data_IF_366174816134
#
_entry.id   IF_366174816134
#
_cell.length_a   1.000
_cell.length_b   1.000
_cell.length_c   1.000
_cell.angle_alpha   90.00
_cell.angle_beta   90.00
_cell.angle_gamma   90.00
#
_symmetry.space_group_name_H-M   'P 1'
#
loop_
_entity.id
_entity.type
_entity.pdbx_description
1 polymer ?
#
# COMPACT_ATOMS: atom_id res chain seq x y z
N UNK A 1 3.85 4.61 -69.04
CA UNK A 1 3.13 5.28 -68.92
C UNK A 1 3.03 6.37 -68.00
N UNK A 2 2.73 7.51 -68.41
CA UNK A 2 2.43 8.10 -69.78
C UNK A 2 0.76 8.06 -69.68
N UNK A 3 0.36 9.18 -68.93
CA UNK A 3 -0.72 10.18 -69.59
C UNK A 3 -0.36 11.28 -69.90
N UNK A 4 -0.84 11.62 -71.01
CA UNK A 4 -0.29 13.17 -71.90
C UNK A 4 -1.75 13.36 -71.72
N UNK A 5 -2.51 14.10 -71.77
CA UNK A 5 -2.99 15.46 -72.26
C UNK A 5 -2.99 16.86 -72.21
N UNK A 6 -2.39 17.24 -73.30
CA UNK A 6 -2.37 18.48 -73.66
C UNK A 6 -3.99 18.66 -73.70
N UNK A 7 -4.72 19.64 -74.21
CA UNK A 7 -5.27 20.40 -75.11
C UNK A 7 -5.57 21.95 -74.78
N UNK A 8 -4.88 22.74 -75.46
CA UNK A 8 -5.26 24.53 -76.15
C UNK A 8 -5.04 25.43 -75.49
N UNK A 9 -3.95 26.26 -75.72
CA UNK A 9 -4.73 27.68 -75.93
C UNK A 9 -5.27 27.77 -76.94
N UNK A 10 -6.12 29.46 -76.80
CA UNK A 10 -7.00 30.27 -77.78
C UNK A 10 -6.55 31.44 -77.47
N UNK A 11 -5.82 32.28 -77.71
CA UNK A 11 -5.84 33.74 -77.77
C UNK A 11 -7.14 34.00 -78.96
N UNK A 12 -7.95 35.16 -78.51
CA UNK A 12 -8.22 36.47 -80.29
C UNK A 12 -7.22 37.38 -79.77
N UNK A 13 -6.39 37.68 -80.79
CA UNK A 13 -5.39 38.76 -81.44
C UNK A 13 -6.67 39.41 -82.10
N UNK A 14 -7.01 40.60 -82.31
CA UNK A 14 -7.59 41.47 -82.73
C UNK A 14 -6.59 43.31 -82.60
N UNK A 15 -5.82 43.49 -83.28
CA UNK A 15 -5.24 44.64 -83.83
C UNK A 15 -6.13 45.61 -84.67
N UNK A 16 -5.78 47.03 -84.17
CA UNK A 16 -6.11 48.20 -85.04
C UNK A 16 -7.30 48.68 -84.14
N UNK A 17 -6.94 50.31 -83.72
CA UNK A 17 -5.86 51.31 -83.87
C UNK A 17 -6.17 52.27 -83.06
N UNK A 18 -4.55 53.21 -83.10
CA UNK A 18 -4.45 54.17 -82.15
C UNK A 18 -5.34 55.12 -81.51
N UNK A 19 -5.94 55.57 -80.95
CA UNK A 19 -6.44 56.91 -79.84
C UNK A 19 -5.38 57.36 -78.87
N UNK A 20 -4.70 58.53 -78.97
CA UNK A 20 -4.10 58.91 -78.22
C UNK A 20 -4.97 59.83 -77.11
N UNK A 21 -4.20 60.25 -76.42
CA UNK A 21 -4.64 59.90 -74.37
C UNK A 21 -5.74 60.84 -74.13
N UNK A 22 -6.77 60.37 -73.88
CA UNK A 22 -8.37 60.71 -73.34
C UNK A 22 -7.56 60.22 -71.76
N UNK A 23 -7.00 61.57 -71.00
CA UNK A 23 -6.64 61.53 -69.71
C UNK A 23 -7.96 61.13 -69.29
N UNK A 24 -7.61 59.73 -68.70
CA UNK A 24 -8.40 59.04 -67.73
C UNK A 24 -8.88 59.92 -66.90
N UNK A 25 -10.19 59.72 -66.31
CA UNK A 25 -10.48 60.71 -65.53
C UNK A 25 -9.88 60.09 -64.36
N UNK A 26 -8.82 60.37 -63.59
CA UNK A 26 -8.37 60.07 -62.23
C UNK A 26 -9.75 59.42 -61.74
N UNK A 27 -9.41 57.74 -61.37
CA UNK A 27 -10.96 57.45 -60.85
C UNK A 27 -10.78 57.31 -59.93
N UNK A 28 -10.90 58.66 -59.07
CA UNK A 28 -10.81 58.83 -58.04
C UNK A 28 -12.04 57.56 -57.05
N UNK A 29 -11.15 57.23 -55.83
CA UNK A 29 -12.23 55.66 -55.54
C UNK A 29 -13.33 57.02 -54.87
N UNK A 30 -14.68 56.81 -54.99
CA UNK A 30 -15.48 57.54 -54.57
C UNK A 30 -15.38 57.26 -52.65
N UNK A 31 -15.14 58.91 -52.02
CA UNK A 31 -14.81 58.34 -50.65
C UNK A 31 -15.50 57.36 -49.33
N UNK A 32 -17.07 57.28 -50.23
CA UNK A 32 -17.41 56.17 -49.69
C UNK A 32 -17.21 54.93 -49.55
N UNK A 33 -16.31 54.31 -50.71
CA UNK A 33 -15.53 52.98 -50.76
C UNK A 33 -14.31 52.65 -50.24
N UNK A 34 -13.85 54.26 -50.27
CA UNK A 34 -12.41 54.14 -49.35
C UNK A 34 -12.64 53.60 -48.23
N UNK A 35 -13.67 54.37 -47.34
CA UNK A 35 -14.32 54.11 -45.66
C UNK A 35 -14.77 53.30 -45.85
N UNK A 36 -15.68 52.11 -46.53
CA UNK A 36 -15.94 50.70 -46.83
C UNK A 36 -14.67 50.07 -46.49
N UNK A 37 -13.45 50.14 -46.97
CA UNK A 37 -12.33 49.39 -46.92
C UNK A 37 -11.73 49.57 -45.94
N UNK A 38 -11.23 50.93 -45.49
CA UNK A 38 -11.26 51.21 -44.12
C UNK A 38 -11.43 50.41 -42.97
N UNK A 39 -12.81 50.22 -42.95
CA UNK A 39 -13.58 49.94 -42.26
C UNK A 39 -13.27 48.67 -41.82
N UNK A 40 -13.65 47.77 -43.08
CA UNK A 40 -13.34 46.48 -43.14
C UNK A 40 -11.76 45.93 -42.98
N UNK A 41 -10.92 46.62 -43.25
CA UNK A 41 -9.38 46.79 -42.71
C UNK A 41 -9.04 46.56 -41.33
N UNK A 42 -10.30 47.35 -40.88
CA UNK A 42 -9.84 47.56 -39.26
C UNK A 42 -10.86 46.34 -38.38
N UNK A 43 -12.01 45.98 -38.92
CA UNK A 43 -12.62 44.91 -38.78
C UNK A 43 -11.62 43.67 -38.59
N UNK A 44 -11.14 43.27 -40.18
CA UNK A 44 -9.99 42.50 -40.36
C UNK A 44 -9.31 42.40 -39.17
N UNK A 45 -8.84 43.13 -39.03
CA UNK A 45 -7.42 43.36 -38.02
C UNK A 45 -7.75 42.99 -36.67
N UNK A 46 -8.73 43.44 -36.23
CA UNK A 46 -9.56 43.38 -34.64
C UNK A 46 -9.74 41.83 -34.41
N UNK A 47 -10.16 41.35 -35.95
CA UNK A 47 -10.53 39.46 -35.89
C UNK A 47 -9.49 38.91 -35.95
N UNK A 48 -8.24 39.29 -36.48
CA UNK A 48 -6.98 38.50 -36.50
C UNK A 48 -6.42 38.55 -35.42
N UNK A 49 -6.40 40.15 -34.35
CA UNK A 49 -5.97 39.84 -32.93
C UNK A 49 -6.74 39.42 -31.75
N UNK A 50 -8.08 39.31 -32.09
CA UNK A 50 -9.02 38.71 -31.46
C UNK A 50 -8.89 36.88 -31.57
N UNK A 51 -8.58 36.43 -32.70
CA UNK A 51 -7.92 35.35 -33.11
C UNK A 51 -6.39 34.97 -32.80
N UNK A 52 -5.79 35.55 -32.60
CA UNK A 52 -4.26 35.27 -32.08
C UNK A 52 -4.39 34.65 -30.72
N UNK A 53 -5.30 36.21 -30.15
CA UNK A 53 -5.39 36.25 -28.25
C UNK A 53 -6.16 34.67 -28.21
N UNK A 54 -7.27 34.54 -28.70
CA UNK A 54 -7.93 33.48 -28.59
C UNK A 54 -7.24 32.01 -28.42
N UNK A 55 -6.31 31.85 -29.87
CA UNK A 55 -5.51 30.71 -30.00
C UNK A 55 -4.09 30.77 -28.86
N UNK A 56 -3.50 31.76 -28.84
CA UNK A 56 -2.81 31.63 -27.35
C UNK A 56 -3.27 31.32 -25.91
N UNK A 57 -4.54 32.22 -25.32
CA UNK A 57 -5.09 31.26 -24.46
C UNK A 57 -5.45 29.72 -24.36
N UNK A 58 -6.33 29.30 -25.33
CA UNK A 58 -6.40 28.18 -25.73
C UNK A 58 -4.86 27.38 -25.89
N UNK A 59 -3.87 27.78 -25.93
CA UNK A 59 -2.32 27.08 -26.35
C UNK A 59 -1.92 26.56 -24.58
N UNK A 60 -2.38 28.25 -23.85
CA UNK A 60 -1.77 27.99 -22.75
C UNK A 60 -2.40 26.84 -21.72
N UNK A 61 -3.95 27.18 -21.78
CA UNK A 61 -4.84 26.05 -21.15
C UNK A 61 -4.83 24.54 -21.58
N UNK A 62 -4.50 24.50 -22.46
CA UNK A 62 -4.19 22.91 -22.97
C UNK A 62 -2.72 22.45 -22.32
N UNK A 63 -1.53 23.44 -22.26
CA UNK A 63 -0.23 23.02 -21.88
C UNK A 63 -0.64 23.00 -20.32
N UNK A 64 -1.26 23.70 -20.14
CA UNK A 64 -1.56 23.60 -18.33
C UNK A 64 -2.16 22.31 -17.83
N UNK A 65 -3.61 21.72 -18.72
CA UNK A 65 -3.76 20.78 -18.70
C UNK A 65 -3.10 19.69 -18.92
N UNK A 66 -2.20 19.66 -20.11
CA UNK A 66 -1.45 18.32 -19.86
C UNK A 66 -0.40 18.10 -19.15
N UNK A 67 0.14 19.50 -18.45
CA UNK A 67 1.39 19.49 -17.31
C UNK A 67 0.38 18.82 -16.27
N UNK A 68 -0.66 18.85 -15.65
CA UNK A 68 -1.33 18.95 -14.88
C UNK A 68 -1.81 16.97 -15.19
N UNK A 69 -2.35 16.80 -16.23
CA UNK A 69 -2.01 15.19 -16.45
C UNK A 69 -0.92 14.72 -16.57
N UNK A 70 0.51 14.70 -16.78
CA UNK A 70 1.35 13.93 -16.67
C UNK A 70 2.19 14.02 -15.05
N UNK A 71 1.46 15.43 -14.45
CA UNK A 71 1.86 15.01 -13.05
C UNK A 71 1.03 14.08 -12.31
N UNK A 72 -0.34 14.28 -12.62
CA UNK A 72 -1.40 13.30 -12.29
C UNK A 72 -0.23 12.03 -12.19
N UNK A 73 -0.26 11.69 -13.59
CA UNK A 73 0.05 10.37 -13.56
C UNK A 73 1.58 9.77 -13.49
N UNK A 74 2.76 10.57 -12.91
CA UNK A 74 3.66 10.74 -12.28
C UNK A 74 3.57 10.33 -10.92
N UNK A 75 2.49 10.86 -10.07
CA UNK A 75 2.45 10.79 -8.78
C UNK A 75 1.38 9.44 -8.73
N UNK A 76 0.48 9.21 -9.66
CA UNK A 76 -0.10 7.79 -9.32
C UNK A 76 0.49 6.64 -9.81
N UNK A 77 1.27 6.90 -10.52
CA UNK A 77 2.71 5.70 -10.90
C UNK A 77 3.51 5.69 -9.76
N UNK A 78 3.65 6.62 -8.93
CA UNK A 78 4.87 6.72 -7.89
C UNK A 78 4.03 5.67 -6.33
N UNK A 79 2.89 6.33 -6.23
CA UNK A 79 1.92 6.05 -5.13
C UNK A 79 1.96 4.18 -5.55
N UNK A 80 1.47 3.81 -6.57
CA UNK A 80 1.26 2.60 -7.41
C UNK A 80 2.47 1.81 -6.67
N UNK A 81 3.68 2.44 -6.90
CA UNK A 81 5.05 1.95 -6.86
C UNK A 81 4.85 2.21 -5.10
N UNK A 82 4.72 2.70 -4.48
CA UNK A 82 4.82 2.55 -2.78
C UNK A 82 3.70 1.71 -1.96
N UNK A 83 2.90 2.22 -2.97
CA UNK A 83 1.86 0.92 -2.86
C UNK A 83 2.25 -0.38 -2.59
N UNK A 84 2.42 -0.76 -3.30
CA UNK A 84 3.35 -2.37 -4.10
C UNK A 84 4.50 -2.55 -3.05
N UNK A 85 5.25 -1.79 -3.14
CA UNK A 85 6.34 -2.23 -2.21
C UNK A 85 5.97 -2.02 -0.82
N UNK A 86 5.47 -1.24 -0.41
CA UNK A 86 4.75 -1.46 1.28
C UNK A 86 3.97 -2.93 1.30
N UNK A 87 3.05 -3.47 0.31
CA UNK A 87 2.30 -4.67 0.69
C UNK A 87 3.75 -5.67 0.68
N UNK A 88 4.36 -6.06 -0.31
CA UNK A 88 5.81 -7.06 -0.79
C UNK A 88 5.94 -7.02 0.62
N UNK A 89 6.70 -5.37 1.44
CA UNK A 89 7.53 -5.59 2.79
C UNK A 89 6.37 -6.04 4.04
N UNK A 90 4.98 -5.70 4.23
CA UNK A 90 3.81 -5.89 4.96
C UNK A 90 4.05 -7.79 4.94
N UNK A 91 3.44 -8.44 3.78
CA UNK A 91 3.13 -9.31 3.77
C UNK A 91 4.57 -10.70 4.20
N UNK A 92 5.45 -10.39 3.36
CA UNK A 92 6.84 -10.72 3.96
C UNK A 92 7.08 -10.81 5.50
N UNK A 93 6.94 -9.71 5.78
CA UNK A 93 6.98 -9.79 7.65
C UNK A 93 6.44 -10.30 8.47
N UNK A 94 4.85 -10.30 7.44
CA UNK A 94 3.32 -11.47 8.02
C UNK A 94 3.76 -13.00 8.07
N UNK A 95 4.42 -13.50 6.93
CA UNK A 95 4.72 -14.56 6.80
C UNK A 95 6.43 -15.17 7.74
N UNK A 96 6.90 -14.26 7.89
CA UNK A 96 7.83 -14.01 9.32
C UNK A 96 7.58 -14.57 10.49
N UNK A 97 6.19 -13.66 10.74
CA UNK A 97 6.27 -13.77 12.07
C UNK A 97 5.12 -14.82 12.07
N UNK A 98 4.24 -15.55 10.84
CA UNK A 98 3.82 -16.94 11.31
C UNK A 98 4.61 -17.31 11.27
N UNK A 99 5.49 -17.81 10.83
CA UNK A 99 7.04 -18.92 10.87
C UNK A 99 7.29 -18.84 12.62
N UNK A 100 7.73 -17.62 13.15
CA UNK A 100 7.86 -17.58 14.63
C UNK A 100 6.54 -18.12 15.63
N UNK A 101 5.54 -17.35 15.16
CA UNK A 101 4.18 -17.87 15.95
C UNK A 101 4.03 -19.33 15.92
N UNK A 102 4.29 -20.16 14.38
CA UNK A 102 4.61 -21.22 14.38
C UNK A 102 5.53 -22.39 14.91
N UNK A 103 6.38 -21.92 15.47
CA UNK A 103 7.83 -22.00 16.12
C UNK A 103 7.27 -22.09 17.72
N UNK A 104 6.64 -20.97 18.14
CA UNK A 104 6.55 -20.78 19.17
C UNK A 104 5.14 -21.71 20.22
N UNK A 105 4.06 -22.27 18.92
CA UNK A 105 3.34 -22.86 19.09
C UNK A 105 3.69 -24.45 19.35
N UNK A 106 4.50 -25.07 18.33
CA UNK A 106 5.46 -26.17 18.25
C UNK A 106 5.57 -26.31 19.77
N UNK A 107 7.02 -25.13 20.20
CA UNK A 107 7.40 -25.68 21.54
C UNK A 107 6.61 -25.52 22.60
N UNK A 108 5.58 -24.77 22.36
CA UNK A 108 4.39 -24.76 23.88
C UNK A 108 3.81 -26.58 23.50
N UNK A 109 3.48 -26.67 22.70
CA UNK A 109 2.87 -28.13 22.41
C UNK A 109 3.84 -29.13 23.02
N UNK A 110 5.04 -29.32 22.48
CA UNK A 110 6.07 -29.74 23.14
C UNK A 110 5.95 -30.13 24.68
N UNK A 111 5.82 -28.72 25.36
CA UNK A 111 5.48 -28.92 26.58
C UNK A 111 4.57 -29.83 27.34
N UNK A 112 3.78 -29.85 26.32
CA UNK A 112 2.19 -30.41 26.76
C UNK A 112 2.24 -31.48 27.27
N UNK A 113 1.59 -32.46 27.39
CA UNK A 113 1.61 -34.05 27.93
C UNK A 113 0.90 -34.41 26.75
N UNK A 114 0.92 -35.57 25.88
CA UNK A 114 0.33 -35.75 24.43
C UNK A 114 -1.24 -36.25 24.99
N UNK A 115 -2.00 -36.68 26.15
CA UNK A 115 -3.07 -36.53 26.98
C UNK A 115 -4.13 -35.46 26.28
N UNK A 116 -3.47 -34.41 26.89
CA UNK A 116 -4.22 -33.14 26.25
C UNK A 116 -4.20 -32.33 25.15
N UNK A 117 -3.23 -33.01 24.10
CA UNK A 117 -3.06 -32.54 22.76
C UNK A 117 -4.21 -32.52 22.11
N UNK A 118 -5.34 -33.18 22.27
CA UNK A 118 -6.44 -33.25 21.49
C UNK A 118 -7.63 -32.43 22.06
N UNK A 119 -7.28 -31.86 22.93
CA UNK A 119 -8.04 -30.77 23.79
C UNK A 119 -8.15 -29.16 22.86
N UNK A 120 -6.90 -29.06 21.96
CA UNK A 120 -6.34 -28.06 21.42
C UNK A 120 -6.69 -27.49 20.53
N UNK A 121 -7.82 -26.63 19.61
CA UNK A 121 -8.72 -26.77 18.44
C UNK A 121 -7.91 -26.53 17.48
N UNK A 122 -7.88 -27.24 16.52
CA UNK A 122 -7.12 -27.54 15.24
C UNK A 122 -7.82 -26.00 14.39
N UNK A 123 -8.67 -25.93 14.61
CA UNK A 123 -9.20 -24.90 13.46
C UNK A 123 -9.46 -23.27 13.22
N UNK A 124 -8.17 -23.06 14.62
CA UNK A 124 -8.24 -21.99 14.92
C UNK A 124 -6.87 -21.49 14.32
N UNK A 125 -6.33 -19.93 13.89
CA UNK A 125 -5.27 -19.38 13.98
C UNK A 125 -3.62 -20.24 14.53
N UNK A 126 -3.09 -19.91 13.96
CA UNK A 126 -1.64 -20.00 15.14
C UNK A 126 -1.60 -18.98 16.39
N UNK A 127 -1.94 -17.67 16.14
CA UNK A 127 -2.02 -16.60 17.22
C UNK A 127 -3.28 -17.21 18.23
N UNK A 128 -4.34 -17.74 17.95
CA UNK A 128 -5.82 -17.70 18.66
C UNK A 128 -5.32 -19.19 19.54
N UNK A 129 -4.65 -20.08 18.88
CA UNK A 129 -4.01 -21.35 19.38
C UNK A 129 -3.29 -21.28 20.65
N UNK A 130 -2.73 -19.99 20.33
CA UNK A 130 -1.68 -19.61 21.67
C UNK A 130 -2.07 -19.00 22.66
N UNK A 131 -3.12 -18.23 22.47
CA UNK A 131 -3.93 -17.31 23.22
C UNK A 131 -4.86 -18.43 23.89
N UNK A 132 -5.84 -19.56 23.62
CA UNK A 132 -6.22 -20.47 23.75
C UNK A 132 -5.15 -21.09 24.92
N UNK A 133 -3.98 -21.39 24.53
CA UNK A 133 -3.41 -22.24 24.98
C UNK A 133 -2.59 -21.18 26.38
N UNK A 134 -2.42 -20.15 26.31
CA UNK A 134 -1.78 -19.53 27.58
C UNK A 134 -3.08 -19.01 28.57
N UNK A 135 -4.17 -19.07 27.86
CA UNK A 135 -5.52 -19.56 29.26
C UNK A 135 -6.09 -20.78 29.62
N UNK A 136 -5.26 -21.82 28.77
CA UNK A 136 -5.73 -22.89 29.21
C UNK A 136 -4.40 -23.11 30.40
N UNK A 137 -3.09 -23.19 29.95
CA UNK A 137 -1.90 -22.79 31.00
C UNK A 137 -2.75 -21.81 33.05
N UNK A 138 -2.76 -20.96 32.04
CA UNK A 138 -3.36 -19.91 33.38
C UNK A 138 -4.33 -21.01 34.23
N UNK A 139 -5.37 -21.37 33.60
CA UNK A 139 -6.59 -21.78 34.17
C UNK A 139 -6.20 -23.66 35.06
N UNK A 140 -4.91 -23.63 34.71
CA UNK A 140 -4.09 -25.33 35.34
C UNK A 140 -4.31 -25.97 34.77
N UNK A 141 -4.81 -26.43 33.22
CA UNK A 141 -5.56 -27.41 32.28
C UNK A 141 -4.47 -28.14 32.55
N UNK A 142 -2.96 -27.91 32.02
CA UNK A 142 -1.96 -28.63 32.35
C UNK A 142 -0.90 -28.96 33.36
N UNK A 143 -1.79 -28.37 34.72
CA UNK A 143 -1.01 -28.44 35.94
C UNK A 143 -1.55 -30.36 36.77
N UNK A 144 -0.42 -30.88 36.96
CA UNK A 144 0.40 -31.76 37.65
C UNK A 144 -0.75 -32.55 37.00
N UNK A 145 0.26 -33.30 36.59
CA UNK A 145 0.52 -35.16 36.61
C UNK A 145 0.28 -35.48 38.20
N UNK A 146 -0.78 -36.05 39.12
CA UNK A 146 -0.95 -36.38 39.65
C UNK A 146 0.97 -36.60 40.89
N UNK A 147 0.46 -35.62 41.84
CA UNK A 147 1.15 -35.86 42.86
C UNK A 147 0.34 -36.99 43.23
N UNK A 148 1.59 -38.58 43.14
CA UNK A 148 1.05 -39.43 44.47
C UNK A 148 0.15 -39.17 45.63
N UNK A 149 -0.70 -38.77 45.93
CA UNK A 149 -0.85 -38.78 47.32
C UNK A 149 -1.37 -40.08 47.82
N UNK A 150 -0.05 -40.71 48.33
CA UNK A 150 -0.23 -42.18 48.99
C UNK A 150 -1.61 -41.91 49.33
N UNK A 151 -2.07 -43.06 48.59
CA UNK A 151 -3.54 -43.32 49.30
C UNK A 151 -3.88 -44.42 50.35
N UNK A 152 -3.42 -43.95 51.77
CA UNK A 152 -3.27 -43.96 53.05
C UNK A 152 -2.53 -43.77 54.10
N UNK A 153 -3.12 -43.63 55.34
CA UNK A 153 -1.80 -43.44 56.35
C UNK A 153 -0.60 -44.65 56.17
N UNK A 154 0.63 -44.33 56.08
CA UNK A 154 1.28 -45.19 56.44
C UNK A 154 1.42 -46.07 57.60
N UNK A 155 0.99 -46.99 57.40
CA UNK A 155 0.39 -48.34 58.44
C UNK A 155 1.87 -48.41 58.97
N UNK A 156 2.84 -48.37 58.77
CA UNK A 156 4.51 -48.49 59.37
C UNK A 156 4.29 -47.05 60.08
N UNK A 157 4.81 -47.56 61.41
CA UNK A 157 5.12 -46.52 62.49
C UNK A 157 6.41 -46.00 61.80
N UNK A 158 6.14 -44.35 61.54
CA UNK A 158 7.40 -43.72 61.24
C UNK A 158 8.58 -43.79 61.64
N UNK A 159 9.80 -43.87 60.55
CA UNK A 159 10.87 -44.56 61.13
C UNK A 159 11.07 -43.60 61.93
N UNK A 160 11.56 -43.80 63.15
CA UNK A 160 12.46 -43.23 64.23
C UNK A 160 12.83 -42.06 63.29
N UNK A 161 13.09 -40.55 64.02
CA UNK A 161 13.91 -39.85 63.33
C UNK A 161 15.64 -39.80 64.16
N UNK A 162 16.58 -40.27 63.18
CA UNK A 162 17.68 -40.68 63.99
C UNK A 162 18.28 -39.51 64.49
N UNK A 163 17.80 -38.66 65.99
CA UNK A 163 17.94 -37.18 66.59
C UNK A 163 19.66 -37.70 66.57
N UNK A 164 20.54 -36.48 65.70
CA UNK A 164 21.46 -36.29 66.20
C UNK A 164 22.32 -36.09 67.65
N UNK A 165 22.57 -37.23 68.35
CA UNK A 165 23.43 -37.01 69.83
C UNK A 165 24.15 -35.77 69.43
N UNK A 166 24.84 -35.10 68.29
CA UNK A 166 25.98 -34.40 69.07
C UNK A 166 25.37 -32.63 69.27
N UNK A 167 24.03 -33.03 68.83
CA UNK A 167 23.08 -30.91 68.80
C UNK A 167 22.50 -31.38 69.71
N UNK A 168 21.85 -32.43 70.92
CA UNK A 168 21.50 -32.23 71.82
C UNK A 168 22.29 -31.70 73.50
N UNK A 169 21.21 -30.98 73.92
CA UNK A 169 21.98 -30.39 75.62
C UNK A 169 21.72 -31.58 76.47
N UNK A 170 22.53 -31.45 77.20
CA UNK A 170 22.98 -32.80 77.95
C UNK A 170 21.45 -33.05 79.08
N UNK A 171 20.95 -31.90 79.19
CA UNK A 171 19.45 -32.58 79.88
C UNK A 171 18.15 -33.10 78.55
N UNK A 172 18.51 -33.11 77.68
CA UNK A 172 17.73 -33.71 76.41
C UNK A 172 18.39 -35.10 76.52
N UNK A 173 19.42 -35.42 76.51
CA UNK A 173 20.09 -36.62 76.32
C UNK A 173 19.67 -37.65 77.15
N UNK A 174 19.77 -36.46 78.93
CA UNK A 174 19.31 -37.36 80.21
C UNK A 174 17.79 -37.90 79.79
N UNK A 175 16.82 -36.95 79.33
CA UNK A 175 15.74 -37.48 79.29
C UNK A 175 15.34 -38.90 78.10
N UNK A 176 16.13 -38.60 77.10
CA UNK A 176 16.11 -39.76 76.07
C UNK A 176 16.51 -40.99 77.09
N UNK A 177 17.57 -40.99 77.40
CA UNK A 177 18.02 -42.19 78.27
C UNK A 177 16.63 -42.60 79.52
N UNK A 178 15.95 -41.85 79.95
CA UNK A 178 15.30 -42.30 80.38
C UNK A 178 14.07 -43.09 79.74
N UNK A 179 13.41 -42.47 78.93
CA UNK A 179 12.53 -42.47 78.27
C UNK A 179 12.32 -43.83 77.88
N UNK A 180 13.54 -44.59 77.19
CA UNK A 180 13.67 -45.88 76.86
C UNK A 180 13.11 -47.06 77.84
N UNK A 181 13.36 -47.02 79.08
CA UNK A 181 13.02 -47.79 80.13
C UNK A 181 11.51 -47.38 80.76
N UNK A 182 10.61 -47.96 79.50
CA UNK A 182 9.14 -48.16 80.16
C UNK A 182 8.36 -49.38 79.59
#
# INVERSE_FOLDING_TARGET
>A
MVDETTVKETQPTATETPKEPTKAPEHQIPKARFDEVNAKYKEAQTQLEQLLSEREAQAKTAKEQQGKFEELYKSTADELTRAKDGHKTSTARVQQLESVIQGLLNVKLEGIPKEFHDLVPANLPPEAQLEWLASAEKKGLFGHLRQEQPVGQATNPAKAQTVDLDQLTPLQLLKIGYSQRA
#
